data_IF_916259739907
#
_entry.id   IF_916259739907
#
_cell.length_a   1.000
_cell.length_b   1.000
_cell.length_c   1.000
_cell.angle_alpha   90.00
_cell.angle_beta   90.00
_cell.angle_gamma   90.00
#
_symmetry.space_group_name_H-M   'P 1'
#
loop_
_entity.id
_entity.type
_entity.pdbx_description
1 polymer ?
#
# COMPACT_ATOMS: atom_id res chain seq x y z
N UNK A 1 0.57 15.95 -19.01
CA UNK A 1 0.49 15.74 -17.92
C UNK A 1 1.64 16.90 -17.21
N UNK A 2 1.45 17.91 -17.57
CA UNK A 2 2.54 18.68 -17.65
C UNK A 2 1.98 19.89 -16.20
N UNK A 3 0.80 20.26 -15.87
CA UNK A 3 0.53 21.28 -14.75
C UNK A 3 -0.21 20.76 -13.56
N UNK A 4 -0.17 19.87 -13.20
CA UNK A 4 -0.70 19.92 -11.51
C UNK A 4 0.77 19.87 -10.25
N UNK A 5 0.95 20.92 -10.04
CA UNK A 5 1.99 20.87 -8.83
C UNK A 5 1.30 19.75 -7.83
N UNK A 6 1.22 18.56 -7.84
CA UNK A 6 0.94 17.55 -6.71
C UNK A 6 1.57 18.17 -5.71
N UNK A 7 2.44 18.28 -5.66
CA UNK A 7 3.82 18.87 -4.23
C UNK A 7 3.10 19.30 -3.68
N UNK A 8 2.03 19.80 -3.43
CA UNK A 8 1.86 21.33 -2.34
C UNK A 8 0.57 20.46 -1.60
N UNK A 9 -0.09 19.48 -1.74
CA UNK A 9 -1.07 19.30 -1.08
C UNK A 9 -1.06 17.91 -0.93
N UNK A 10 -1.39 17.30 0.23
CA UNK A 10 -1.58 15.66 0.68
C UNK A 10 -3.17 15.10 -0.34
N UNK A 11 -3.38 15.32 -2.19
CA UNK A 11 -4.72 14.81 -2.85
C UNK A 11 -3.95 13.73 -3.49
N UNK A 12 -2.94 13.63 -3.11
CA UNK A 12 -2.38 11.75 -3.67
C UNK A 12 -3.24 11.03 -3.66
N UNK A 13 -3.87 10.83 -2.66
CA UNK A 13 -5.13 10.29 -1.93
C UNK A 13 -6.24 10.01 -3.37
N UNK A 14 -5.95 11.10 -4.01
CA UNK A 14 -6.99 11.34 -5.34
C UNK A 14 -6.76 10.75 -6.30
N UNK A 15 -5.45 10.29 -6.36
CA UNK A 15 -5.04 9.62 -7.24
C UNK A 15 -4.94 8.22 -7.87
N UNK A 16 -4.86 7.62 -6.30
CA UNK A 16 -5.10 6.21 -6.40
C UNK A 16 -6.10 5.18 -7.35
N UNK A 17 -7.62 5.87 -7.46
CA UNK A 17 -8.49 5.67 -8.45
C UNK A 17 -7.87 5.30 -9.86
N UNK A 18 -7.42 6.33 -9.71
CA UNK A 18 -6.50 6.45 -11.73
C UNK A 18 -5.77 5.48 -12.07
N UNK A 19 -5.04 4.76 -10.74
CA UNK A 19 -3.78 3.65 -10.97
C UNK A 19 -4.67 2.55 -11.45
N UNK A 20 -5.78 2.04 -10.80
CA UNK A 20 -6.84 1.05 -11.37
C UNK A 20 -6.99 1.60 -12.65
N UNK A 21 -8.23 2.48 -12.86
CA UNK A 21 -8.35 3.10 -14.24
C UNK A 21 -7.45 2.93 -15.12
N UNK A 22 -5.90 3.02 -15.00
CA UNK A 22 -5.50 2.57 -15.88
C UNK A 22 -4.92 1.22 -16.29
N UNK A 23 -4.95 0.88 -15.18
CA UNK A 23 -4.99 -1.01 -15.72
C UNK A 23 -6.34 -1.40 -16.46
N UNK A 24 -7.66 -0.88 -16.19
CA UNK A 24 -8.88 -1.02 -16.49
C UNK A 24 -9.02 -0.66 -18.08
N UNK A 25 -8.19 0.36 -18.75
CA UNK A 25 -7.79 0.32 -19.93
C UNK A 25 -6.62 -0.12 -20.67
N UNK A 26 -5.95 -1.32 -20.31
CA UNK A 26 -4.68 -1.63 -20.57
C UNK A 26 -3.51 -0.85 -20.70
N UNK A 27 -3.60 0.31 -20.25
CA UNK A 27 -2.44 1.29 -19.67
C UNK A 27 -1.33 0.81 -18.49
N UNK A 28 -0.82 0.23 -18.84
CA UNK A 28 -0.50 -0.66 -17.75
C UNK A 28 0.76 0.46 -17.67
N UNK A 29 2.01 0.87 -18.58
CA UNK A 29 2.61 1.58 -18.13
C UNK A 29 2.04 3.06 -17.33
N UNK A 30 1.17 3.72 -18.05
CA UNK A 30 0.91 4.75 -17.12
C UNK A 30 0.42 4.50 -15.84
N UNK A 31 -0.58 3.23 -15.77
CA UNK A 31 -0.56 2.47 -14.18
C UNK A 31 0.60 2.77 -13.61
N UNK A 32 1.46 1.77 -13.74
CA UNK A 32 3.19 1.26 -12.85
C UNK A 32 3.70 2.68 -13.04
N UNK A 33 3.61 4.09 -13.57
CA UNK A 33 4.25 4.83 -13.14
C UNK A 33 3.73 5.70 -12.30
N UNK A 34 1.77 6.09 -12.35
CA UNK A 34 1.37 7.06 -11.34
C UNK A 34 1.40 6.10 -9.92
N UNK A 35 1.43 4.67 -10.36
CA UNK A 35 1.54 4.04 -9.14
C UNK A 35 2.94 4.50 -8.43
N UNK A 36 4.31 4.55 -8.83
CA UNK A 36 5.53 4.68 -8.12
C UNK A 36 5.51 6.09 -8.29
N UNK A 37 4.97 7.36 -8.69
CA UNK A 37 4.66 9.03 -7.97
C UNK A 37 3.64 8.60 -6.66
N UNK A 38 3.19 7.88 -6.76
CA UNK A 38 2.13 8.02 -5.40
C UNK A 38 3.00 7.23 -4.09
N UNK A 39 3.40 5.87 -4.60
CA UNK A 39 4.27 5.54 -3.40
C UNK A 39 5.44 5.96 -2.72
N UNK A 40 5.62 6.47 -3.97
CA UNK A 40 6.88 7.38 -3.17
C UNK A 40 6.96 8.72 -2.18
N UNK A 41 5.87 9.20 -2.08
CA UNK A 41 5.28 10.01 -1.52
C UNK A 41 4.62 9.21 -0.10
N UNK A 42 4.03 8.33 0.41
CA UNK A 42 4.27 7.51 1.03
C UNK A 42 5.52 7.06 1.78
N UNK A 43 6.47 6.32 1.10
CA UNK A 43 7.85 6.27 1.53
C UNK A 43 8.79 7.31 2.09
N UNK A 44 8.12 8.19 0.89
CA UNK A 44 9.43 9.42 2.11
C UNK A 44 8.32 10.16 3.46
N UNK A 45 7.77 9.92 3.61
CA UNK A 45 6.76 10.48 4.81
C UNK A 45 7.39 9.08 5.71
N UNK A 46 6.79 7.89 5.44
CA UNK A 46 7.46 7.09 6.32
C UNK A 46 9.14 7.03 6.97
N UNK A 47 9.40 7.01 5.73
CA UNK A 47 11.40 7.64 6.39
C UNK A 47 11.14 8.30 6.73
N UNK A 48 10.61 9.73 6.74
CA UNK A 48 10.70 11.07 7.53
C UNK A 48 10.50 10.42 8.85
N UNK A 49 8.99 9.88 9.08
CA UNK A 49 8.66 9.59 10.33
C UNK A 49 9.76 8.74 11.51
N UNK A 50 10.20 7.54 10.32
CA UNK A 50 11.60 6.86 11.26
C UNK A 50 12.49 7.38 11.86
N UNK A 51 12.98 8.70 11.63
CA UNK A 51 13.84 9.41 11.68
C UNK A 51 13.84 10.41 12.89
N UNK A 52 12.54 10.25 13.49
CA UNK A 52 12.10 10.87 14.67
C UNK A 52 12.38 9.88 15.75
N UNK A 53 12.11 10.96 16.98
CA UNK A 53 12.46 9.68 18.45
C UNK A 53 11.15 9.43 18.52
N UNK A 54 10.95 8.52 19.45
CA UNK A 54 10.07 7.53 19.68
C UNK A 54 8.78 8.53 20.42
N UNK A 55 8.99 9.68 21.06
CA UNK A 55 7.97 10.45 21.31
C UNK A 55 7.71 11.30 20.64
N UNK A 56 7.76 11.24 19.47
CA UNK A 56 7.74 12.22 18.06
C UNK A 56 6.66 11.33 17.41
N UNK A 57 7.22 10.01 16.92
CA UNK A 57 6.46 8.86 15.83
C UNK A 57 5.53 8.85 16.80
N UNK A 58 5.40 8.17 18.27
CA UNK A 58 3.93 8.58 18.59
C UNK A 58 3.23 9.66 18.72
N UNK A 59 3.32 10.53 18.84
CA UNK A 59 2.98 11.95 18.49
C UNK A 59 2.11 11.95 17.34
N UNK A 60 2.93 11.56 16.72
CA UNK A 60 2.43 11.62 14.91
C UNK A 60 1.58 9.97 14.21
N UNK A 61 1.06 8.88 15.26
CA UNK A 61 1.23 7.46 15.02
C UNK A 61 -0.27 7.29 14.34
N UNK A 62 -1.38 8.21 14.35
CA UNK A 62 -2.17 8.49 13.43
C UNK A 62 -1.79 8.53 11.51
N UNK A 63 -0.84 9.73 11.60
CA UNK A 63 -0.47 9.82 10.21
C UNK A 63 0.51 8.99 9.66
N UNK A 64 1.58 8.22 10.65
CA UNK A 64 2.44 7.14 10.32
C UNK A 64 1.39 6.05 10.11
N UNK A 65 0.11 5.57 10.86
CA UNK A 65 -0.60 4.49 10.30
C UNK A 65 -1.60 4.75 9.13
N UNK A 66 -1.62 6.14 8.78
CA UNK A 66 -2.76 6.72 7.96
C UNK A 66 -1.70 6.15 6.87
N UNK A 67 -0.45 6.74 6.61
CA UNK A 67 0.32 6.58 5.34
C UNK A 67 0.90 5.25 4.72
N UNK A 68 1.19 4.36 6.15
CA UNK A 68 0.90 2.63 6.16
C UNK A 68 -0.68 2.04 5.43
N UNK A 69 -1.17 2.45 5.85
CA UNK A 69 -2.61 1.76 5.27
C UNK A 69 -2.64 2.56 3.88
N UNK A 70 -2.43 3.57 3.34
CA UNK A 70 -2.33 3.71 1.98
C UNK A 70 -1.36 3.46 1.22
N UNK A 71 -0.21 3.47 1.95
CA UNK A 71 0.74 2.16 1.25
C UNK A 71 0.49 0.79 0.69
N UNK A 72 -0.13 0.26 1.95
CA UNK A 72 -0.82 -0.91 1.79
C UNK A 72 -1.63 -1.23 0.37
N UNK A 73 -2.75 -0.63 0.54
CA UNK A 73 -3.81 -0.10 -0.88
C UNK A 73 -3.12 0.39 -1.95
N UNK A 74 -1.76 0.79 -2.43
CA UNK A 74 -1.62 0.83 -3.22
C UNK A 74 -0.93 -0.56 -3.83
N UNK A 75 0.28 -0.76 -2.84
CA UNK A 75 0.74 -2.64 -3.17
C UNK A 75 -0.41 -3.57 -3.48
N UNK A 76 -1.50 -3.57 -2.69
CA UNK A 76 -2.77 -4.30 -3.24
C UNK A 76 -3.39 -4.16 -4.87
N UNK A 77 -3.41 -2.71 -4.75
CA UNK A 77 -4.23 -2.87 -6.38
C UNK A 77 -2.81 -2.99 -7.53
N UNK A 78 -1.51 -3.32 -7.23
CA UNK A 78 -0.62 -4.45 -7.83
C UNK A 78 -1.51 -6.23 -7.95
N UNK A 79 -1.32 -6.16 -6.68
CA UNK A 79 -2.17 -7.95 -6.66
C UNK A 79 -3.59 -7.68 -7.62
N UNK A 80 -4.38 -6.91 -7.30
CA UNK A 80 -5.46 -6.75 -8.13
C UNK A 80 -5.32 -7.52 -9.12
N UNK A 81 -5.13 -6.12 -10.37
CA UNK A 81 -4.80 -6.47 -11.30
C UNK A 81 -3.66 -7.13 -11.91
N UNK A 82 -3.34 -8.05 -10.86
CA UNK A 82 -2.26 -8.96 -11.29
C UNK A 82 -0.82 -8.82 -12.27
N UNK A 83 -0.19 -7.48 -11.72
CA UNK A 83 0.83 -7.41 -12.10
C UNK A 83 2.09 -7.87 -11.48
N UNK A 84 2.02 -8.90 -11.37
CA UNK A 84 3.18 -9.69 -10.41
C UNK A 84 4.32 -9.84 -10.22
N UNK A 85 5.40 -8.52 -11.06
CA UNK A 85 6.33 -8.95 -11.05
C UNK A 85 6.91 -7.28 -10.30
N UNK A 86 5.90 -6.11 -10.38
CA UNK A 86 5.78 -5.38 -9.77
C UNK A 86 5.42 -5.46 -8.37
N UNK A 87 4.05 -6.12 -7.89
CA UNK A 87 3.65 -6.73 -6.76
C UNK A 87 4.52 -7.12 -5.62
N UNK A 88 5.49 -8.13 -6.21
CA UNK A 88 6.43 -8.55 -4.95
C UNK A 88 7.42 -7.97 -5.12
N UNK A 89 8.05 -6.98 -5.50
CA UNK A 89 9.18 -5.58 -5.29
C UNK A 89 8.63 -5.06 -4.21
N UNK A 90 7.73 -4.34 -4.55
CA UNK A 90 6.44 -3.00 -4.17
C UNK A 90 6.26 -3.91 -2.77
N UNK A 91 5.67 -4.93 -2.57
CA UNK A 91 5.03 -6.05 -1.37
C UNK A 91 6.91 -5.97 0.08
N UNK A 92 8.02 -6.16 -1.11
CA UNK A 92 9.46 -6.54 -0.04
C UNK A 92 9.58 -5.27 0.20
N UNK A 93 9.53 -3.99 -0.46
CA UNK A 93 9.80 -2.75 0.08
C UNK A 93 8.90 -2.54 0.94
N UNK A 94 7.29 -2.60 0.82
CA UNK A 94 6.50 -2.17 2.13
C UNK A 94 7.01 -2.77 3.07
N UNK A 95 7.26 -4.29 3.51
CA UNK A 95 7.43 -4.80 4.10
C UNK A 95 9.02 -3.95 5.23
N UNK A 96 9.79 -3.53 4.66
CA UNK A 96 10.99 -3.02 4.51
C UNK A 96 10.59 -1.74 5.16
N UNK A 97 9.90 -1.07 4.95
CA UNK A 97 9.40 0.26 5.81
C UNK A 97 8.31 -0.14 7.31
N UNK A 98 7.87 -1.44 6.88
CA UNK A 98 6.63 -1.42 8.12
C UNK A 98 8.18 -1.62 9.27
N UNK A 99 9.05 -2.37 8.92
CA UNK A 99 10.21 -2.59 9.74
C UNK A 99 10.87 -1.67 10.75
N UNK A 100 11.07 -0.09 10.49
CA UNK A 100 11.26 0.87 10.29
C UNK A 100 10.06 1.19 11.88
N UNK A 101 9.10 0.90 11.94
CA UNK A 101 8.16 0.84 13.12
C UNK A 101 7.69 -0.21 14.66
N UNK A 102 8.75 -1.45 13.49
CA UNK A 102 8.38 -2.66 15.22
C UNK A 102 8.31 -2.81 16.26
N UNK A 103 9.13 -1.07 16.84
CA UNK A 103 8.91 -0.92 18.38
C UNK A 103 7.28 -0.74 18.77
N UNK A 104 6.55 -0.04 17.72
CA UNK A 104 5.20 0.08 18.47
C UNK A 104 4.51 -1.55 18.14
N UNK A 105 4.97 -2.24 17.61
CA UNK A 105 4.19 -3.78 17.74
C UNK A 105 4.96 -4.77 18.76
N UNK A 106 5.93 -4.50 18.95
CA UNK A 106 7.10 -5.50 19.51
C UNK A 106 7.11 -5.83 21.30
N UNK A 107 6.36 -5.42 21.83
CA UNK A 107 5.83 -5.45 23.45
C UNK A 107 5.42 -6.83 23.29
N UNK A 108 5.79 -7.49 23.05
CA UNK A 108 6.19 -9.10 23.31
C UNK A 108 5.74 -10.37 22.18
N UNK A 109 6.09 -10.15 21.36
CA UNK A 109 5.72 -11.22 19.97
C UNK A 109 7.45 -11.48 19.00
N UNK A 110 7.68 -12.47 18.80
CA UNK A 110 8.83 -13.00 17.95
C UNK A 110 8.55 -12.82 16.84
N UNK A 111 9.26 -12.79 15.73
CA UNK A 111 8.78 -12.74 14.45
C UNK A 111 8.41 -13.71 14.41
N UNK A 112 7.50 -14.14 13.75
CA UNK A 112 6.13 -14.83 13.61
C UNK A 112 6.06 -14.46 11.66
N UNK A 113 7.39 -15.04 11.29
CA UNK A 113 7.33 -15.27 9.82
C UNK A 113 5.55 -16.17 9.23
N UNK A 114 4.50 -15.30 9.30
CA UNK A 114 3.40 -15.90 8.89
C UNK A 114 2.48 -14.96 8.90
N UNK A 115 2.28 -13.79 8.03
CA UNK A 115 1.03 -13.13 8.39
C UNK A 115 0.36 -13.70 7.14
N UNK A 116 -0.36 -15.50 7.34
CA UNK A 116 -1.81 -15.68 6.25
C UNK A 116 -2.98 -15.06 7.16
N UNK A 117 -3.32 -13.92 6.59
CA UNK A 117 -4.77 -13.41 7.24
C UNK A 117 -6.08 -14.67 7.01
N UNK A 118 -5.85 -15.25 7.89
CA UNK A 118 -7.08 -16.01 7.88
C UNK A 118 -7.82 -14.90 9.09
N UNK A 119 -9.16 -14.69 8.35
CA UNK A 119 -10.19 -13.81 9.31
C UNK A 119 -10.28 -12.67 8.44
N UNK A 120 -10.77 -12.49 7.18
CA UNK A 120 -11.53 -11.42 7.03
C UNK A 120 -12.45 -12.11 6.16
N UNK A 121 -13.52 -12.10 7.46
CA UNK A 121 -14.86 -12.38 7.47
C UNK A 121 -16.00 -11.77 5.64
N UNK A 122 -15.40 -12.42 4.45
CA UNK A 122 -15.64 -12.37 2.86
C UNK A 122 -15.80 -13.87 3.18
N UNK A 123 -17.37 -13.75 3.10
CA UNK A 123 -18.26 -14.88 3.14
C UNK A 123 -17.65 -15.36 1.72
N UNK A 124 -17.47 -16.75 2.31
CA UNK A 124 -16.97 -17.80 1.41
C UNK A 124 -17.64 -18.26 -0.17
N UNK A 125 -19.10 -17.74 0.11
CA UNK A 125 -19.52 -17.94 -1.09
C UNK A 125 -19.73 -16.74 -1.71
N UNK A 126 -18.97 -15.93 -1.68
CA UNK A 126 -18.62 -14.93 -3.15
C UNK A 126 -17.90 -15.14 -4.22
N UNK A 127 -16.81 -15.72 -3.65
CA UNK A 127 -15.65 -16.19 -4.62
C UNK A 127 -16.02 -17.44 -5.28
N UNK A 128 -17.14 -18.42 -4.97
CA UNK A 128 -17.52 -19.68 -5.60
C UNK A 128 -18.55 -19.92 -6.58
N UNK A 129 -19.33 -18.82 -6.20
CA UNK A 129 -19.99 -18.31 -7.15
C UNK A 129 -19.71 -17.56 -8.48
N UNK A 130 -18.49 -16.70 -8.20
CA UNK A 130 -17.84 -15.52 -9.18
C UNK A 130 -16.87 -17.13 -10.08
N UNK A 131 -16.18 -17.82 -9.39
CA UNK A 131 -15.44 -19.01 -10.05
C UNK A 131 -16.33 -19.74 -11.05
N UNK A 132 -17.97 -20.18 -10.67
CA UNK A 132 -18.74 -20.93 -11.29
C UNK A 132 -20.10 -20.32 -12.06
N UNK A 133 -19.91 -19.19 -12.78
CA UNK A 133 -20.42 -18.52 -14.15
C UNK A 133 -19.67 -18.49 -15.16
N UNK A 134 -18.11 -19.18 -14.61
CA UNK A 134 -17.89 -19.21 -16.63
C UNK A 134 -17.17 -20.84 -16.84
N UNK A 135 -18.51 -21.85 -16.10
CA UNK A 135 -18.75 -23.18 -17.51
C UNK A 135 -20.42 -23.18 -17.91
#
# INVERSE_FOLDING_TARGET
MEKMPVDKFGYYTLLEPFIGGYYEIEKTDKARKLYQDVAKKYQENLKYYSELTIENQTRYLDEIVSDIERYRGLVDLLVIYNDKDLALKETEKFNNYLRLFRHFTDEDEPDDEEFFREDVDITKDTIDSILKLDQ
#
